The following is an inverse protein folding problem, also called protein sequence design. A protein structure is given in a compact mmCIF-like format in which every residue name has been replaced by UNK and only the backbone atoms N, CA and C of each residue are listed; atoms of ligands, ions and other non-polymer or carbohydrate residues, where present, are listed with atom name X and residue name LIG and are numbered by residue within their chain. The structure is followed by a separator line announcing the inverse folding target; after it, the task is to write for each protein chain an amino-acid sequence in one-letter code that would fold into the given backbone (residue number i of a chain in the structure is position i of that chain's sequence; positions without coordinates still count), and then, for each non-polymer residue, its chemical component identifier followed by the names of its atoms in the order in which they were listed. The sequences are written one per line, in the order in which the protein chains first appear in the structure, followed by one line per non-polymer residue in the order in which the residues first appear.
data_IF_600483740228
#
_entry.id   IF_600483740228
#
_cell.length_a   1.000
_cell.length_b   1.000
_cell.length_c   1.000
_cell.angle_alpha   90.00
_cell.angle_beta   90.00
_cell.angle_gamma   90.00
#
_symmetry.space_group_name_H-M   'P 1'
#
loop_
_entity.id
_entity.type
_entity.pdbx_description
1 polymer ?
#
# COMPACT_ATOMS: atom_id res chain seq x y z
N UNK A 1 -12.50 11.28 -25.83
CA UNK A 1 -11.63 11.37 -26.76
C UNK A 1 -10.07 10.89 -26.40
N UNK A 2 -9.88 10.65 -25.60
CA UNK A 2 -7.94 10.36 -24.53
C UNK A 2 -8.03 8.85 -24.93
N UNK A 3 -9.28 7.73 -24.79
CA UNK A 3 -9.09 6.67 -24.82
C UNK A 3 -8.88 6.16 -25.78
N UNK A 4 -9.70 6.40 -26.80
CA UNK A 4 -9.74 6.45 -28.47
C UNK A 4 -8.05 6.40 -29.12
N UNK A 5 -7.33 7.43 -28.17
CA UNK A 5 -5.72 7.51 -29.28
C UNK A 5 -4.57 6.40 -28.57
N UNK A 6 -5.06 6.26 -26.81
CA UNK A 6 -4.03 5.39 -26.58
C UNK A 6 -4.43 4.12 -27.00
N UNK A 7 -5.82 3.10 -27.36
CA UNK A 7 -6.01 2.06 -27.68
C UNK A 7 -5.55 1.92 -29.32
N UNK A 8 -5.36 2.66 -29.98
CA UNK A 8 -5.09 3.04 -31.39
C UNK A 8 -3.28 3.06 -31.45
N UNK A 9 -2.28 3.84 -30.07
CA UNK A 9 -1.31 3.47 -30.18
C UNK A 9 -0.38 2.24 -29.58
N UNK A 10 -1.41 1.45 -28.50
CA UNK A 10 -1.53 0.14 -28.21
C UNK A 10 -1.64 -0.98 -29.41
N UNK A 11 -2.69 -0.69 -30.36
CA UNK A 11 -2.93 -2.02 -31.28
C UNK A 11 -1.59 -1.33 -32.56
N UNK A 12 -1.33 0.20 -32.90
CA UNK A 12 -0.36 -0.04 -34.06
C UNK A 12 1.02 -0.27 -33.56
N UNK A 13 1.54 -0.40 -32.25
CA UNK A 13 2.97 -0.74 -31.59
C UNK A 13 3.10 -2.15 -31.38
N UNK A 14 2.71 -3.07 -32.07
CA UNK A 14 2.66 -4.15 -31.44
C UNK A 14 3.26 -4.45 -29.84
N UNK A 15 2.52 -3.49 -28.64
CA UNK A 15 2.85 -3.94 -27.90
C UNK A 15 2.50 -5.08 -26.81
N UNK A 16 3.64 -6.33 -26.74
CA UNK A 16 3.61 -7.57 -26.09
C UNK A 16 3.12 -7.22 -24.55
N UNK A 17 1.96 -7.13 -23.98
CA UNK A 17 2.39 -6.57 -22.69
C UNK A 17 2.31 -7.47 -21.82
N UNK A 18 2.90 -8.39 -21.63
CA UNK A 18 3.20 -9.01 -20.63
C UNK A 18 1.86 -9.42 -19.63
N UNK A 19 1.78 -10.41 -19.32
CA UNK A 19 0.56 -11.27 -18.59
C UNK A 19 0.68 -10.36 -17.23
N UNK A 20 2.33 -9.97 -16.22
CA UNK A 20 2.61 -9.48 -15.29
C UNK A 20 2.49 -7.84 -15.48
N UNK A 21 2.67 -7.22 -16.48
CA UNK A 21 2.41 -5.60 -17.12
C UNK A 21 0.66 -5.56 -16.94
N UNK A 22 0.28 -6.42 -17.27
CA UNK A 22 -0.91 -6.32 -17.12
C UNK A 22 -1.79 -6.32 -15.29
N UNK A 23 -1.14 -7.12 -14.98
CA UNK A 23 -1.15 -7.08 -13.64
C UNK A 23 -0.43 -6.41 -12.76
N UNK A 24 0.16 -5.38 -13.16
CA UNK A 24 0.84 -4.34 -12.70
C UNK A 24 -0.17 -2.62 -12.85
N UNK A 25 -0.74 -3.35 -14.32
CA UNK A 25 -1.14 -1.97 -14.44
C UNK A 25 -2.67 -1.84 -13.87
N UNK A 26 -3.37 -3.07 -13.85
CA UNK A 26 -4.35 -3.38 -13.29
C UNK A 26 -4.58 -3.22 -11.54
N UNK A 27 -3.29 -3.56 -10.94
CA UNK A 27 -3.30 -3.18 -9.31
C UNK A 27 -2.70 -1.66 -9.44
N UNK A 28 -1.86 -0.98 -10.32
CA UNK A 28 -1.65 0.63 -10.39
C UNK A 28 -3.13 1.08 -9.97
N UNK A 29 -4.14 0.49 -10.98
CA UNK A 29 -5.49 1.14 -10.95
C UNK A 29 -6.59 1.07 -9.86
N UNK A 30 -6.48 -0.32 -9.79
CA UNK A 30 -7.01 -0.72 -7.92
C UNK A 30 -6.81 0.43 -7.08
N UNK A 31 -5.42 0.00 -7.02
CA UNK A 31 -4.72 1.37 -5.86
C UNK A 31 -5.24 2.54 -5.61
N UNK A 32 -5.32 3.10 -6.58
CA UNK A 32 -5.40 4.68 -7.45
C UNK A 32 -7.35 4.68 -6.53
N UNK A 33 -7.79 4.07 -7.04
CA UNK A 33 -9.58 3.78 -7.11
C UNK A 33 -9.46 3.54 -5.31
N UNK A 34 -8.57 3.26 -4.95
CA UNK A 34 -9.30 2.40 -3.10
C UNK A 34 -8.61 3.71 -2.65
N UNK A 35 -7.46 4.09 -2.96
CA UNK A 35 -6.60 5.61 -1.92
C UNK A 35 -7.29 6.41 -2.26
N UNK A 36 -7.49 6.99 -3.51
CA UNK A 36 -9.14 8.40 -3.77
C UNK A 36 -10.13 8.03 -2.88
N UNK A 37 -10.82 6.89 -2.59
CA UNK A 37 -11.93 6.70 -2.23
C UNK A 37 -11.90 7.07 -0.74
N UNK A 38 -10.66 6.18 -0.01
CA UNK A 38 -10.00 6.21 1.40
C UNK A 38 -9.46 7.98 1.74
N UNK A 39 -8.76 8.78 0.48
CA UNK A 39 -8.52 9.80 1.25
C UNK A 39 -9.58 10.98 1.06
N UNK A 40 -10.93 10.61 1.45
CA UNK A 40 -11.85 11.64 1.44
C UNK A 40 -11.69 10.85 3.09
N UNK A 41 -11.21 10.43 3.74
CA UNK A 41 -11.34 10.72 5.13
C UNK A 41 -10.15 10.75 5.50
N UNK A 42 -10.27 11.86 5.85
CA UNK A 42 -9.23 12.92 6.75
C UNK A 42 -9.16 12.53 8.12
N UNK A 43 -8.84 10.80 8.37
CA UNK A 43 -8.28 10.57 9.72
C UNK A 43 -6.76 10.29 9.73
N UNK A 44 -6.81 10.65 11.12
CA UNK A 44 -4.96 10.87 11.31
C UNK A 44 -4.54 9.09 11.33
N UNK A 45 -3.50 8.92 11.40
CA UNK A 45 -2.19 9.51 10.19
C UNK A 45 -2.01 9.59 9.05
N UNK A 46 -1.98 10.73 8.65
CA UNK A 46 -1.56 10.97 7.16
C UNK A 46 -0.74 10.26 6.24
N UNK A 47 -1.24 9.74 5.14
CA UNK A 47 -0.14 8.82 4.10
C UNK A 47 -0.31 9.09 2.32
N UNK A 48 0.80 8.63 2.35
CA UNK A 48 0.85 8.51 1.15
C UNK A 48 1.07 6.48 0.44
N UNK A 49 1.15 6.56 -0.94
CA UNK A 49 1.17 5.61 -1.39
C UNK A 49 2.29 6.30 -2.20
N UNK A 50 3.01 5.03 -2.40
CA UNK A 50 4.73 5.74 -3.27
C UNK A 50 4.44 4.57 -3.89
N UNK A 51 5.36 4.26 -5.45
CA UNK A 51 5.28 3.39 -6.53
C UNK A 51 6.78 3.34 -6.27
N UNK A 52 7.84 2.34 -5.90
CA UNK A 52 9.24 2.94 -6.23
C UNK A 52 10.11 2.03 -7.09
N UNK A 53 9.21 1.22 -7.83
CA UNK A 53 9.31 0.60 -9.26
C UNK A 53 8.59 -0.69 -9.39
N UNK A 54 9.06 -1.28 -10.78
CA UNK A 54 7.91 -1.95 -11.18
C UNK A 54 7.19 -3.60 -10.02
N UNK A 55 6.16 -3.21 -9.73
CA UNK A 55 5.94 -4.29 -8.89
C UNK A 55 5.70 -3.69 -7.44
N UNK A 56 6.96 -2.40 -7.12
CA UNK A 56 7.02 -2.43 -5.57
C UNK A 56 6.83 -1.26 -5.33
N UNK A 57 5.69 -1.06 -4.40
CA UNK A 57 5.04 -0.54 -3.69
C UNK A 57 5.29 0.34 -2.47
N UNK A 58 4.69 0.77 -1.34
CA UNK A 58 5.16 1.22 -0.14
C UNK A 58 3.92 2.42 0.29
N UNK A 59 3.66 2.30 1.09
CA UNK A 59 2.98 3.49 2.28
C UNK A 59 3.70 4.09 3.02
N UNK A 60 3.72 5.20 3.44
CA UNK A 60 4.68 6.37 4.07
C UNK A 60 3.30 7.10 4.78
N UNK A 61 3.63 6.40 6.07
CA UNK A 61 2.14 7.68 7.09
C UNK A 61 3.32 8.71 7.98
N UNK A 62 2.86 9.49 8.38
CA UNK A 62 2.80 10.65 8.90
C UNK A 62 3.21 10.68 10.65
N UNK A 63 4.26 9.97 11.17
CA UNK A 63 4.47 9.77 12.61
C UNK A 63 5.35 10.52 13.18
N UNK A 64 5.12 11.55 12.96
CA UNK A 64 6.17 12.73 14.28
C UNK A 64 6.04 12.73 15.86
N UNK A 65 7.06 12.08 15.99
CA UNK A 65 7.03 12.20 17.22
C UNK A 65 6.60 10.68 18.30
N UNK A 66 5.97 9.91 17.27
CA UNK A 66 6.47 8.58 17.18
C UNK A 66 7.41 7.82 17.34
N UNK A 67 7.79 6.90 18.22
CA UNK A 67 9.24 6.09 17.87
C UNK A 67 8.70 4.20 17.75
N UNK A 68 9.68 3.60 17.31
CA UNK A 68 9.05 2.08 17.05
C UNK A 68 8.54 1.08 18.04
N UNK A 69 8.89 1.98 19.46
CA UNK A 69 8.20 1.02 20.29
C UNK A 69 7.01 1.51 20.24
N UNK A 70 6.19 2.43 20.09
CA UNK A 70 4.89 3.24 20.21
C UNK A 70 3.91 3.05 19.06
N UNK A 71 4.71 2.13 17.74
CA UNK A 71 3.89 1.45 17.00
C UNK A 71 4.13 -0.40 17.00
N UNK A 72 2.72 -0.48 16.25
CA UNK A 72 2.29 -2.06 15.97
C UNK A 72 1.70 -1.89 14.67
N UNK A 73 2.99 -3.14 13.98
CA UNK A 73 2.11 -3.09 12.30
C UNK A 73 1.69 -4.89 12.33
N UNK A 74 0.72 -5.02 12.02
CA UNK A 74 0.09 -6.50 11.56
C UNK A 74 -0.58 -6.43 10.47
N UNK A 75 -0.30 -7.95 10.25
CA UNK A 75 -1.09 -8.21 8.65
C UNK A 75 -1.78 -9.54 8.94
N UNK A 76 -3.23 -9.75 9.63
CA UNK A 76 -4.06 -10.28 9.33
C UNK A 76 -5.31 -10.35 8.61
N UNK A 77 -5.62 -11.82 8.22
CA UNK A 77 -6.72 -11.91 7.63
C UNK A 77 -6.62 -10.89 5.95
N UNK A 78 -5.64 -10.18 5.47
CA UNK A 78 -4.96 -9.62 4.24
C UNK A 78 -5.79 -7.98 4.53
N UNK A 79 -6.07 -7.67 5.86
CA UNK A 79 -5.91 -6.30 6.58
C UNK A 79 -4.62 -6.41 7.02
N UNK A 80 -4.21 -5.15 6.54
CA UNK A 80 -2.72 -4.83 7.43
C UNK A 80 -3.15 -2.96 8.59
N UNK A 81 -3.11 -4.10 9.67
CA UNK A 81 -3.44 -2.73 10.93
C UNK A 81 -2.05 -1.66 11.58
N UNK A 82 -1.85 -0.58 11.39
CA UNK A 82 -1.40 0.25 11.78
C UNK A 82 -1.68 0.62 13.04
N UNK A 83 -0.74 0.97 14.46
CA UNK A 83 -1.79 1.43 15.23
C UNK A 83 -0.39 2.05 16.13
N UNK A 84 -0.55 2.98 17.05
CA UNK A 84 0.39 3.54 17.66
C UNK A 84 -0.06 4.05 18.69
N UNK A 85 0.54 4.31 19.86
CA UNK A 85 0.58 5.47 21.18
C UNK A 85 1.53 5.47 21.70
N UNK A 86 1.64 6.86 21.98
CA UNK A 86 2.59 7.88 22.62
C UNK A 86 2.05 8.25 23.87
N UNK A 87 2.60 8.13 25.46
CA UNK A 87 2.18 8.88 26.53
C UNK A 87 2.70 10.24 26.61
N UNK A 88 2.13 11.32 26.75
CA UNK A 88 3.04 12.28 26.73
C UNK A 88 2.11 12.92 27.96
N UNK A 89 1.55 11.98 28.97
CA UNK A 89 0.92 12.48 30.58
C UNK A 89 1.90 13.27 31.53
N UNK A 90 2.97 13.23 31.47
CA UNK A 90 4.02 13.80 32.70
C UNK A 90 4.37 15.13 31.69
N UNK A 91 3.91 15.52 30.76
CA UNK A 91 3.98 16.62 30.07
C UNK A 91 2.81 18.08 30.27
N UNK A 92 3.16 19.04 30.81
CA UNK A 92 2.65 20.34 31.25
C UNK A 92 2.91 20.88 29.72
N UNK A 93 1.69 21.32 29.13
CA UNK A 93 1.88 22.14 28.07
C UNK A 93 1.37 23.81 28.15
N UNK A 94 1.90 24.61 28.24
CA UNK A 94 1.10 25.88 27.93
C UNK A 94 0.66 26.17 26.36
N UNK A 95 1.01 25.61 25.46
CA UNK A 95 0.17 25.38 24.45
C UNK A 95 0.40 24.27 23.52
N UNK A 96 -0.93 23.57 23.16
CA UNK A 96 -0.54 22.08 22.25
C UNK A 96 -1.15 22.19 20.87
N UNK A 97 0.10 22.58 20.07
CA UNK A 97 -0.33 22.29 18.40
C UNK A 97 -0.24 21.01 18.10
N UNK A 98 0.37 20.02 18.63
CA UNK A 98 0.57 18.69 17.99
C UNK A 98 0.18 17.54 18.92
N UNK A 99 -1.07 16.77 18.21
CA UNK A 99 -1.43 15.81 19.37
C UNK A 99 -0.55 14.34 19.15
N UNK A 100 -0.46 14.09 20.09
CA UNK A 100 -0.16 12.45 20.18
C UNK A 100 -0.95 11.80 20.55
N UNK A 101 -1.96 10.98 19.48
CA UNK A 101 -3.16 10.31 19.22
C UNK A 101 -2.95 8.83 19.47
N UNK A 102 -3.82 8.06 20.63
CA UNK A 102 -3.90 6.99 20.07
C UNK A 102 -5.01 6.48 18.32
N UNK A 103 -4.46 5.99 17.92
CA UNK A 103 -4.90 5.98 16.75
C UNK A 103 -4.47 4.18 15.84
N UNK A 104 -5.77 3.81 15.69
CA UNK A 104 -5.61 2.41 14.88
C UNK A 104 -6.40 2.70 13.15
N UNK A 105 -5.81 2.26 12.60
CA UNK A 105 -5.69 2.66 10.89
C UNK A 105 -5.43 1.34 10.34
N UNK A 106 -6.52 0.74 9.55
CA UNK A 106 -6.53 -0.49 8.86
C UNK A 106 -6.67 0.09 6.98
N UNK A 107 -6.11 -1.25 6.82
CA UNK A 107 -6.19 -1.05 4.80
C UNK A 107 -6.15 -2.60 4.46
N UNK A 108 -7.07 -2.75 3.49
CA UNK A 108 -7.55 -3.72 3.20
C UNK A 108 -6.58 -4.16 2.33
N UNK A 109 -5.66 -5.44 1.80
CA UNK A 109 -5.13 -5.93 1.14
C UNK A 109 -5.62 -6.88 0.33
N UNK A 110 -5.27 -6.77 -1.13
CA UNK A 110 -5.46 -7.95 -1.77
C UNK A 110 -4.54 -9.41 -1.49
N UNK A 111 -5.01 -10.20 -1.79
CA UNK A 111 -4.68 -11.32 -1.52
C UNK A 111 -3.22 -12.12 -2.39
N UNK A 112 -2.73 -11.11 -2.96
CA UNK A 112 -1.68 -11.15 -3.58
C UNK A 112 -0.08 -10.16 -3.26
N UNK A 113 -1.37 -9.43 -2.27
CA UNK A 113 -0.06 -8.31 -1.80
C UNK A 113 0.39 -9.18 -0.40
N UNK A 114 1.95 -8.31 -0.14
CA UNK A 114 2.77 -9.33 1.09
C UNK A 114 3.32 -7.36 1.50
N UNK A 115 3.79 -8.18 2.52
CA UNK A 115 4.40 -6.78 3.33
C UNK A 115 5.59 -7.68 3.58
N UNK A 116 6.77 -6.14 2.91
CA UNK A 116 8.24 -6.97 3.14
C UNK A 116 8.55 -6.77 4.33
N UNK A 117 8.54 -5.43 4.75
CA UNK A 117 9.11 -4.82 5.50
C UNK A 117 8.32 -3.17 6.33
N UNK A 118 8.55 -2.90 7.54
CA UNK A 118 8.48 -1.84 7.99
C UNK A 118 9.44 -1.06 8.48
N UNK A 119 9.71 0.20 7.95
CA UNK A 119 11.11 1.28 8.82
C UNK A 119 10.48 2.33 9.37
N UNK A 120 10.86 2.83 10.96
CA UNK A 120 10.23 4.03 11.28
C UNK A 120 11.53 4.94 11.27
N UNK A 121 11.66 6.62 10.48
CA UNK A 121 12.82 6.63 10.10
C UNK A 121 12.28 8.08 9.70
N UNK A 122 12.80 9.31 10.68
CA UNK A 122 12.75 10.53 10.40
C UNK A 122 11.14 10.86 10.43
N UNK A 123 10.31 10.55 11.56
CA UNK A 123 9.25 10.69 11.66
C UNK A 123 7.94 9.99 10.68
N UNK A 124 8.52 8.99 10.06
CA UNK A 124 7.70 8.59 9.07
C UNK A 124 7.83 7.26 8.74
N UNK A 125 6.67 6.34 9.07
CA UNK A 125 6.56 4.83 9.04
C UNK A 125 6.67 4.41 7.58
N UNK A 126 7.54 3.63 6.87
CA UNK A 126 7.74 2.79 5.66
C UNK A 126 7.17 1.62 5.59
N UNK A 127 6.20 1.03 5.28
CA UNK A 127 5.55 -0.31 4.72
C UNK A 127 5.88 -0.14 3.56
N UNK A 128 7.08 -1.25 3.12
CA UNK A 128 6.65 -1.83 1.70
C UNK A 128 6.20 -3.08 1.48
N UNK A 129 5.66 -3.12 0.53
CA UNK A 129 4.56 -3.87 -0.49
C UNK A 129 4.92 -4.34 -1.76
N UNK A 130 4.73 -5.36 -1.63
CA UNK A 130 5.03 -6.66 -2.90
C UNK A 130 3.80 -7.45 -3.26
N UNK A 131 4.09 -8.41 -4.22
CA UNK A 131 3.41 -9.04 -4.71
C UNK A 131 3.78 -10.69 -4.32
N UNK A 132 2.78 -11.54 -4.29
CA UNK A 132 3.34 -12.93 -4.39
C UNK A 132 3.74 -13.35 -5.91
N UNK A 133 4.94 -13.75 -6.39
CA UNK A 133 4.60 -14.62 -7.46
C UNK A 133 3.09 -15.36 -7.63
N UNK A 134 2.45 -15.43 -9.01
CA UNK A 134 1.54 -16.06 -9.41
C UNK A 134 2.08 -17.31 -9.23
N UNK A 135 1.47 -18.26 -8.71
CA UNK A 135 1.97 -19.82 -8.90
C UNK A 135 1.53 -20.30 -10.30
N UNK A 136 2.84 -20.81 -10.69
CA UNK A 136 2.62 -21.58 -12.22
C UNK A 136 1.93 -22.79 -12.21
N UNK A 137 0.85 -22.37 -12.20
CA UNK A 137 0.00 -23.69 -12.17
C UNK A 137 0.43 -24.39 -13.60
N UNK A 138 1.00 -25.78 -13.76
CA UNK A 138 1.81 -26.40 -14.62
C UNK A 138 0.54 -27.67 -14.76
N UNK A 139 -0.12 -27.32 -16.39
CA UNK A 139 -0.90 -27.88 -16.55
C UNK A 139 -0.39 -29.34 -16.48
N UNK A 140 -1.39 -30.54 -16.22
CA UNK A 140 -1.90 -31.67 -16.03
C UNK A 140 -1.75 -32.39 -17.81
N UNK A 141 -1.11 -32.46 -18.11
CA UNK A 141 -1.61 -33.48 -19.27
C UNK A 141 -2.20 -34.88 -19.38
N UNK A 142 -3.04 -34.62 -20.04
CA UNK A 142 -4.02 -36.12 -19.83
C UNK A 142 -3.92 -36.96 -20.99
N UNK A 143 -3.52 -37.97 -20.45
CA UNK A 143 -3.60 -39.04 -21.51
C UNK A 143 -4.60 -39.52 -22.04
N UNK A 144 -4.82 -39.20 -23.80
CA UNK A 144 -6.10 -40.05 -23.90
C UNK A 144 -5.64 -41.23 -24.20
N UNK A 145 -7.63 -42.30 -24.10
CA UNK A 145 -7.08 -43.69 -24.29
C UNK A 145 -7.86 -44.27 -25.73
#
# INVERSE_FOLDING_TARGET
MHNNVVLNLALTKEVTMTALDLYNKWFDDAFDNVFNSMSKIHSFPFYNVVKYGKGKYGMELGLAGYNKKNISVEVNDGILTVSGQVDDSEKEYIAKGLSFRKFVKQFSLRNDVIVDEAEMKDGVLTIKLGFKEPEKVEGTKINVK
#
